data_IF_844525609127
#
_entry.id   IF_844525609127
#
_cell.length_a   1.000
_cell.length_b   1.000
_cell.length_c   1.000
_cell.angle_alpha   90.00
_cell.angle_beta   90.00
_cell.angle_gamma   90.00
#
_symmetry.space_group_name_H-M   'P 1'
#
loop_
_entity.id
_entity.type
_entity.pdbx_description
1 polymer ?
#
# COMPACT_ATOMS: atom_id res chain seq x y z
N UNK A 1 7.08 9.25 0.50
CA UNK A 1 5.85 10.04 0.91
C UNK A 1 4.94 9.73 2.12
N UNK A 2 5.55 10.20 3.40
CA UNK A 2 5.81 9.55 4.64
C UNK A 2 4.46 10.48 5.56
N UNK A 3 4.06 11.75 5.39
CA UNK A 3 3.16 12.69 5.60
C UNK A 3 2.00 12.22 4.50
N UNK A 4 1.86 11.70 4.01
CA UNK A 4 0.35 11.09 2.88
C UNK A 4 0.00 10.06 3.30
N UNK A 5 0.93 9.22 3.67
CA UNK A 5 0.53 7.88 4.45
C UNK A 5 -0.15 8.09 5.96
N UNK A 6 0.83 9.14 7.07
CA UNK A 6 -0.20 9.09 8.17
C UNK A 6 -1.10 9.69 7.86
N UNK A 7 -1.65 10.94 6.93
CA UNK A 7 -3.01 11.13 6.50
C UNK A 7 -4.00 10.76 6.27
N UNK A 8 -3.79 9.07 5.83
CA UNK A 8 -4.52 8.40 5.51
C UNK A 8 -5.08 7.36 6.65
N UNK A 9 -4.53 7.61 8.25
CA UNK A 9 -4.83 6.86 9.22
C UNK A 9 -3.84 5.52 9.82
N UNK A 10 -2.66 5.36 8.80
CA UNK A 10 -1.46 4.79 9.24
C UNK A 10 -0.94 5.15 10.14
N UNK A 11 -0.18 4.29 10.93
CA UNK A 11 0.45 4.55 12.44
C UNK A 11 1.92 5.00 11.77
N UNK A 12 2.33 6.30 12.67
CA UNK A 12 3.56 7.01 12.30
C UNK A 12 4.91 5.96 12.18
N UNK A 13 4.90 4.97 12.67
CA UNK A 13 5.60 3.54 12.61
C UNK A 13 5.82 3.08 11.48
N UNK A 14 4.93 2.97 11.09
CA UNK A 14 4.39 2.17 9.64
C UNK A 14 4.66 3.37 8.36
N UNK A 15 4.60 4.44 8.43
CA UNK A 15 4.12 5.25 7.47
C UNK A 15 5.23 5.89 6.44
N UNK A 16 6.53 5.48 6.85
CA UNK A 16 7.98 5.18 6.28
C UNK A 16 7.68 4.76 5.23
N UNK A 17 7.69 2.72 5.72
CA UNK A 17 7.18 1.70 4.89
C UNK A 17 6.32 2.17 3.77
N UNK A 18 5.48 2.22 4.35
CA UNK A 18 3.76 2.83 3.59
C UNK A 18 4.22 3.71 2.68
N UNK A 19 4.42 4.93 2.80
CA UNK A 19 5.04 5.94 2.01
C UNK A 19 5.79 5.69 0.52
N UNK A 20 7.12 4.69 1.45
CA UNK A 20 7.41 3.94 0.36
C UNK A 20 6.80 3.15 -0.76
N UNK A 21 6.13 2.51 -0.51
CA UNK A 21 4.57 1.55 -1.44
C UNK A 21 4.07 2.26 -2.43
N UNK A 22 3.60 3.67 -1.72
CA UNK A 22 2.65 4.75 -2.28
C UNK A 22 3.56 5.12 -3.87
N UNK A 23 5.09 5.68 -3.31
CA UNK A 23 5.87 6.20 -4.38
C UNK A 23 6.64 4.83 -5.15
N UNK A 24 6.84 4.04 -5.04
CA UNK A 24 7.13 3.12 -5.78
C UNK A 24 5.78 2.64 -6.58
N UNK A 25 4.38 2.65 -5.91
CA UNK A 25 3.62 2.37 -7.28
C UNK A 25 3.31 3.35 -8.09
N UNK A 26 3.53 4.83 -7.64
CA UNK A 26 3.26 6.35 -8.48
C UNK A 26 4.41 6.55 -9.60
N UNK A 27 5.56 5.94 -9.12
CA UNK A 27 6.83 5.95 -10.40
C UNK A 27 7.03 4.76 -11.22
N UNK A 28 7.00 3.60 -10.36
CA UNK A 28 7.68 2.26 -11.15
C UNK A 28 6.03 1.33 -11.92
N UNK A 29 5.49 1.02 -10.88
CA UNK A 29 4.11 0.06 -10.58
C UNK A 29 3.58 -0.05 -9.80
N UNK A 30 2.10 -0.57 -9.87
CA UNK A 30 1.32 -1.18 -8.31
C UNK A 30 1.79 -2.51 -8.27
N UNK A 31 2.11 -3.35 -9.96
CA UNK A 31 2.83 -4.95 -9.12
C UNK A 31 3.82 -5.20 -8.32
N UNK A 32 4.83 -3.99 -8.87
CA UNK A 32 5.82 -3.83 -7.64
C UNK A 32 5.61 -3.81 -6.10
N UNK A 33 4.48 -2.92 -6.52
CA UNK A 33 4.15 -2.32 -5.05
C UNK A 33 3.04 -3.18 -3.91
N UNK A 34 3.02 -4.41 -4.70
CA UNK A 34 2.28 -5.20 -3.98
C UNK A 34 3.08 -6.31 -3.94
N UNK A 35 4.48 -6.28 -4.68
CA UNK A 35 5.35 -7.64 -3.80
C UNK A 35 6.27 -7.43 -2.85
N UNK A 36 5.86 -6.20 -3.03
CA UNK A 36 6.57 -5.30 -1.31
C UNK A 36 6.15 -5.20 -0.36
N UNK A 37 4.89 -5.02 -0.29
CA UNK A 37 4.02 -5.41 0.54
C UNK A 37 3.49 -6.95 1.09
N UNK A 38 3.54 -7.72 0.24
CA UNK A 38 3.18 -9.12 0.51
C UNK A 38 4.21 -9.73 1.20
N UNK A 39 5.91 -9.09 0.77
CA UNK A 39 7.08 -9.71 1.76
C UNK A 39 6.78 -8.83 3.32
N UNK A 40 5.99 -7.42 3.32
CA UNK A 40 6.06 -7.35 4.65
C UNK A 40 4.64 -7.91 5.48
N UNK A 41 3.91 -8.23 4.41
CA UNK A 41 2.96 -9.58 5.16
C UNK A 41 3.24 -10.94 5.52
N UNK A 42 4.65 -11.33 4.98
CA UNK A 42 5.42 -12.94 4.81
C UNK A 42 5.95 -12.15 6.34
N UNK A 43 6.85 -11.52 6.48
CA UNK A 43 7.32 -10.75 7.39
C UNK A 43 6.82 -10.78 8.75
N UNK A 44 5.64 -10.17 9.34
CA UNK A 44 4.66 -10.18 10.22
C UNK A 44 3.98 -11.65 10.44
N UNK A 45 3.91 -12.70 9.53
CA UNK A 45 3.98 -14.12 10.02
C UNK A 45 5.39 -14.70 10.68
N UNK A 46 6.13 -14.57 10.07
CA UNK A 46 7.44 -15.33 10.35
C UNK A 46 8.11 -14.81 11.85
N UNK A 47 7.40 -13.15 12.14
CA UNK A 47 8.13 -12.25 12.95
C UNK A 47 10.06 -12.09 12.46
N UNK A 48 9.93 -11.66 11.48
CA UNK A 48 11.54 -11.75 11.34
C UNK A 48 11.38 -10.41 10.30
N UNK A 49 12.61 -9.56 10.27
CA UNK A 49 12.57 -8.55 9.54
C UNK A 49 11.82 -7.15 9.56
N UNK A 50 11.59 -6.43 9.01
CA UNK A 50 10.53 -5.02 8.77
C UNK A 50 9.42 -5.44 8.24
N UNK A 51 8.24 -4.98 9.06
CA UNK A 51 6.57 -5.70 9.03
C UNK A 51 6.01 -4.28 9.36
N UNK A 52 4.58 -4.21 8.72
CA UNK A 52 3.51 -4.14 9.21
C UNK A 52 2.78 -4.38 10.25
N UNK A 53 2.01 -3.07 10.78
CA UNK A 53 0.83 -3.76 11.31
C UNK A 53 -0.39 -4.18 10.60
N UNK A 54 -0.90 -5.30 11.03
CA UNK A 54 -2.14 -5.35 10.28
C UNK A 54 -3.55 -4.12 9.62
N UNK A 55 -3.59 -3.07 10.30
CA UNK A 55 -4.27 -1.84 10.00
C UNK A 55 -3.36 -1.20 8.73
N UNK A 56 -2.26 -1.15 8.98
CA UNK A 56 -1.35 -0.78 7.62
C UNK A 56 -1.08 -1.44 6.62
N UNK A 57 -1.47 -2.39 6.60
CA UNK A 57 -1.27 -3.69 5.42
C UNK A 57 -2.60 -3.06 4.76
N UNK A 58 -3.93 -3.40 5.31
CA UNK A 58 -4.77 -3.11 4.83
C UNK A 58 -4.96 -1.74 4.47
N UNK A 59 -4.47 -0.45 4.60
CA UNK A 59 -4.55 0.90 3.77
C UNK A 59 -3.72 0.98 2.82
N UNK A 60 -2.46 -0.34 3.21
CA UNK A 60 -1.58 -0.06 2.18
C UNK A 60 -1.92 -0.54 0.50
N UNK A 61 -3.09 -1.45 1.31
CA UNK A 61 -3.53 -2.18 -0.01
C UNK A 61 -4.87 -1.56 -1.04
N UNK A 62 -5.75 -0.74 -0.25
CA UNK A 62 -6.28 -0.30 -0.45
C UNK A 62 -5.27 1.31 -1.10
N UNK A 63 -4.60 1.92 -0.94
CA UNK A 63 -4.07 3.19 -1.13
C UNK A 63 -2.93 2.03 -2.75
N UNK A 64 -3.02 1.19 -2.48
CA UNK A 64 -2.33 0.15 -3.54
C UNK A 64 -3.09 0.03 -5.20
N UNK A 65 -4.46 -0.14 -4.43
CA UNK A 65 -5.31 -0.57 -5.65
C UNK A 65 -5.63 0.24 -6.74
N UNK A 66 -4.98 0.59 -7.62
CA UNK A 66 -5.72 1.14 -8.92
C UNK A 66 -3.89 1.57 -9.89
N UNK A 67 -4.40 1.84 -11.16
CA UNK A 67 -2.91 1.91 -12.09
C UNK A 67 -2.84 3.52 -12.27
N UNK A 68 -2.85 4.02 -11.55
CA UNK A 68 -2.66 5.67 -10.93
C UNK A 68 -1.19 6.01 -11.02
N UNK A 69 -0.42 5.49 -12.14
CA UNK A 69 1.20 5.69 -12.41
C UNK A 69 1.44 5.74 -13.68
N UNK A 70 2.70 6.76 -13.54
CA UNK A 70 3.11 6.93 -15.13
C UNK A 70 2.87 5.60 -16.15
N UNK A 71 3.47 4.76 -16.02
CA UNK A 71 3.11 3.60 -17.50
C UNK A 71 1.84 3.69 -17.58
N UNK A 72 0.88 3.97 -16.97
CA UNK A 72 -0.22 3.84 -17.26
C UNK A 72 -1.39 4.48 -18.17
N UNK A 73 -0.66 6.07 -17.48
CA UNK A 73 -0.54 7.44 -18.91
C UNK A 73 -0.18 7.09 -20.32
N UNK A 74 0.95 6.22 -20.70
CA UNK A 74 1.22 6.04 -21.67
C UNK A 74 -0.30 4.73 -22.38
N UNK A 75 -0.31 3.98 -21.32
CA UNK A 75 -1.43 2.74 -21.73
C UNK A 75 -2.71 3.47 -22.16
N UNK A 76 -3.16 4.27 -21.07
CA UNK A 76 -4.54 5.36 -21.82
C UNK A 76 -3.98 5.76 -22.70
N UNK A 77 -3.10 6.85 -23.33
CA UNK A 77 -2.81 7.77 -24.49
C UNK A 77 -3.23 6.81 -25.70
N UNK A 78 -2.23 5.44 -25.51
CA UNK A 78 -2.20 4.61 -26.64
C UNK A 78 -3.82 3.82 -26.82
N UNK A 79 -4.30 3.79 -26.18
CA UNK A 79 -5.32 3.27 -26.01
C UNK A 79 -6.63 4.07 -26.97
N UNK A 80 -6.90 5.46 -25.81
CA UNK A 80 -7.52 6.42 -26.27
C UNK A 80 -7.33 7.22 -27.72
N UNK A 81 -6.11 7.46 -27.97
CA UNK A 81 -5.52 7.88 -29.37
C UNK A 81 -6.13 7.67 -30.50
N UNK A 82 -6.40 6.48 -30.63
CA UNK A 82 -6.79 5.44 -32.17
C UNK A 82 -8.37 5.62 -31.48
N UNK A 83 -8.85 5.51 -30.74
CA UNK A 83 -10.33 5.44 -30.62
C UNK A 83 -11.22 7.27 -31.01
N UNK A 84 -10.14 7.78 -30.23
CA UNK A 84 -10.87 9.50 -30.69
C UNK A 84 -9.61 10.15 -31.08
N UNK A 85 -8.65 10.17 -32.71
CA UNK A 85 -7.82 10.87 -33.08
C UNK A 85 -7.97 12.29 -33.09
N UNK A 86 -8.90 12.80 -33.36
CA UNK A 86 -8.97 14.06 -33.29
C UNK A 86 -9.02 15.09 -31.79
N UNK A 87 -9.34 14.07 -30.61
CA UNK A 87 -9.20 14.46 -29.76
C UNK A 87 -7.87 14.33 -28.70
N UNK A 88 -6.92 13.61 -29.63
CA UNK A 88 -5.24 13.53 -28.86
C UNK A 88 -4.70 14.66 -28.37
N UNK A 89 -4.74 15.66 -28.74
CA UNK A 89 -3.84 16.78 -27.93
C UNK A 89 -5.00 17.13 -26.83
N UNK A 90 -6.01 17.22 -26.13
CA UNK A 90 -6.64 17.18 -25.19
C UNK A 90 -6.47 16.26 -24.50
N UNK A 91 -6.96 14.83 -24.55
CA UNK A 91 -6.30 13.86 -23.42
C UNK A 91 -4.73 13.78 -23.33
N UNK A 92 -3.96 14.32 -24.29
CA UNK A 92 -2.30 14.81 -23.72
C UNK A 92 -2.40 16.33 -22.86
N UNK A 93 -3.37 16.54 -22.82
CA UNK A 93 -3.19 18.14 -21.85
C UNK A 93 -3.87 17.82 -20.69
N UNK A 94 -4.72 16.75 -20.61
CA UNK A 94 -5.78 16.70 -19.15
C UNK A 94 -4.79 15.14 -18.18
N UNK A 95 -3.98 14.67 -18.91
CA UNK A 95 -3.64 12.95 -18.78
C UNK A 95 -2.45 13.01 -17.33
N UNK A 96 -1.86 14.04 -17.10
CA UNK A 96 -1.62 14.62 -15.64
C UNK A 96 -2.24 15.03 -14.43
N UNK A 97 -3.66 15.33 -15.30
CA UNK A 97 -4.28 15.84 -14.68
C UNK A 97 -5.72 14.27 -13.46
N UNK A 98 -5.46 13.57 -14.77
CA UNK A 98 -6.36 12.53 -14.22
C UNK A 98 -5.29 11.76 -13.79
N UNK A 99 -3.86 11.71 -13.61
CA UNK A 99 -2.94 10.80 -12.85
C UNK A 99 -3.27 11.50 -11.39
N UNK A 100 -3.22 12.91 -11.03
CA UNK A 100 -3.10 13.05 -10.12
C UNK A 100 -4.76 12.55 -9.37
N UNK A 101 -5.84 12.79 -10.26
CA UNK A 101 -7.02 12.68 -9.82
C UNK A 101 -7.23 11.18 -9.20
N UNK A 102 -7.03 10.01 -10.33
CA UNK A 102 -6.78 8.77 -9.69
C UNK A 102 -5.87 8.35 -8.76
N UNK A 103 -4.36 8.71 -8.51
CA UNK A 103 -3.68 8.84 -6.90
C UNK A 103 -4.76 9.04 -5.63
N UNK A 104 -5.60 10.41 -5.95
CA UNK A 104 -6.22 10.99 -4.42
C UNK A 104 -7.26 10.19 -4.49
N UNK A 105 -7.84 9.53 -5.67
CA UNK A 105 -9.20 8.43 -5.12
C UNK A 105 -8.76 7.31 -4.84
N UNK A 106 -7.60 6.78 -4.87
CA UNK A 106 -7.36 5.60 -4.27
C UNK A 106 -6.66 6.04 -2.72
N UNK A 107 -6.29 7.10 -1.96
CA UNK A 107 -6.00 7.65 -0.89
C UNK A 107 -7.36 7.76 -0.23
N UNK A 108 -8.23 8.19 -0.85
CA UNK A 108 -9.48 8.66 -0.11
C UNK A 108 -9.95 7.18 -0.03
N UNK A 109 -9.90 6.13 -0.92
CA UNK A 109 -10.32 4.98 -0.77
C UNK A 109 -9.52 4.11 0.66
N UNK A 110 -8.58 4.15 0.55
CA UNK A 110 -7.61 3.94 1.52
C UNK A 110 -7.80 4.63 3.14
N UNK A 111 -8.36 5.95 3.02
CA UNK A 111 -8.43 6.67 4.03
C UNK A 111 -9.88 5.92 5.10
N UNK A 112 -11.07 5.79 4.09
CA UNK A 112 -12.29 5.15 4.23
C UNK A 112 -11.82 3.78 4.83
N UNK A 113 -10.96 2.85 4.02
CA UNK A 113 -10.84 1.75 4.49
C UNK A 113 -9.93 2.32 6.32
N UNK A 114 -9.17 2.65 6.32
CA UNK A 114 -8.78 3.14 7.74
C UNK A 114 -9.72 3.60 8.97
N UNK A 115 -10.40 4.41 8.38
CA UNK A 115 -11.42 4.48 9.32
C UNK A 115 -12.57 3.15 9.83
N UNK A 116 -12.57 2.08 8.57
CA UNK A 116 -13.44 0.72 9.24
C UNK A 116 -12.83 -0.25 9.41
N UNK A 117 -11.53 0.25 9.32
CA UNK A 117 -10.75 -1.44 10.28
C UNK A 117 -10.44 -1.25 11.11
N UNK A 118 -10.89 -1.83 12.51
CA UNK A 118 -10.87 -1.88 13.72
C UNK A 118 -9.47 -2.51 14.33
N UNK A 119 -8.20 -2.14 15.08
CA UNK A 119 -7.45 -3.02 15.68
C UNK A 119 -7.57 -3.83 16.30
N UNK A 120 -8.45 -4.59 16.34
CA UNK A 120 -8.04 -6.19 16.58
C UNK A 120 -7.01 -6.95 17.18
N UNK A 121 -6.89 -6.97 18.61
CA UNK A 121 -5.81 -7.56 19.67
C UNK A 121 -5.30 -8.70 19.03
N UNK A 122 -6.17 -9.50 18.17
CA UNK A 122 -5.87 -10.90 18.44
C UNK A 122 -4.71 -11.14 16.90
N UNK A 123 -4.80 -9.98 16.14
CA UNK A 123 -4.05 -9.49 15.14
C UNK A 123 -2.74 -9.88 15.36
N UNK A 124 -2.05 -9.47 17.12
CA UNK A 124 -0.90 -9.35 16.84
C UNK A 124 -0.04 -10.83 17.13
N UNK A 125 -0.04 -11.41 16.11
CA UNK A 125 0.66 -13.16 16.03
C UNK A 125 1.82 -12.97 16.55
N UNK A 126 2.89 -11.89 16.49
CA UNK A 126 3.92 -12.03 16.85
C UNK A 126 4.50 -11.94 18.57
N UNK A 127 3.63 -11.20 18.67
CA UNK A 127 3.80 -11.25 20.23
C UNK A 127 3.34 -12.72 21.61
N UNK A 128 2.52 -13.17 20.54
CA UNK A 128 1.71 -14.26 20.97
C UNK A 128 2.89 -15.51 20.50
N UNK A 129 3.75 -15.82 19.75
CA UNK A 129 4.65 -16.48 19.28
C UNK A 129 5.88 -16.61 20.03
N UNK A 130 6.24 -14.78 20.16
CA UNK A 130 7.37 -14.91 20.88
C UNK A 130 7.46 -14.98 22.69
N UNK A 131 6.16 -15.00 23.48
CA UNK A 131 5.53 -16.15 24.10
C UNK A 131 5.81 -17.28 24.54
N UNK A 132 5.04 -17.80 23.34
CA UNK A 132 5.04 -19.18 23.22
C UNK A 132 6.46 -20.02 22.91
N UNK A 133 7.59 -19.30 22.36
CA UNK A 133 8.72 -19.48 22.09
C UNK A 133 9.46 -19.23 23.58
N UNK A 134 9.05 -18.30 24.14
CA UNK A 134 9.52 -18.21 25.77
C UNK A 134 9.36 -19.24 26.48
N UNK A 135 8.27 -19.55 26.82
CA UNK A 135 7.65 -20.56 27.49
C UNK A 135 8.30 -21.74 27.28
N UNK A 136 8.26 -22.39 25.78
CA UNK A 136 8.59 -23.81 25.56
C UNK A 136 9.79 -23.52 25.66
N UNK A 137 11.23 -22.65 25.69
CA UNK A 137 12.52 -22.73 25.93
C UNK A 137 12.43 -22.59 27.69
N UNK A 138 11.76 -22.48 28.46
CA UNK A 138 11.31 -21.85 29.58
C UNK A 138 11.02 -23.42 30.54
N UNK A 139 10.31 -24.40 29.78
CA UNK A 139 9.99 -25.96 30.31
C UNK A 139 10.85 -26.71 29.89
N UNK A 140 11.77 -26.83 29.09
CA UNK A 140 13.00 -27.28 28.55
C UNK A 140 14.11 -27.36 29.55
N UNK A 141 14.28 -26.42 30.04
CA UNK A 141 15.34 -26.26 30.91
C UNK A 141 15.70 -26.65 32.34
N UNK A 142 14.17 -26.88 32.63
CA UNK A 142 14.18 -27.50 34.19
C UNK A 142 13.50 -29.30 34.10
#
# INVERSE_FOLDING_TARGET
LMPLAYLMGVDWKDAGLVGELIGMKTFLNEFLAYKELAGYMSNRMDCSGPHLSVRSETIATYALCGFANFSSLGMQLGALGPMAPSRKGDLAQIVMRSLLGGIIACLITASVAGLLVNDDPSMIYCTFMSNSSAIVNSTVTN
#
